data_IF_975937798010
#
_entry.id   IF_975937798010
#
_cell.length_a   1.000
_cell.length_b   1.000
_cell.length_c   1.000
_cell.angle_alpha   90.00
_cell.angle_beta   90.00
_cell.angle_gamma   90.00
#
_symmetry.space_group_name_H-M   'P 1'
#
loop_
_entity.id
_entity.type
_entity.pdbx_description
1 polymer ?
#
# COMPACT_ATOMS: atom_id res chain seq x y z
N UNK A 1 -37.23 -50.97 -25.52
CA UNK A 1 -36.55 -52.26 -24.81
C UNK A 1 -35.40 -51.34 -24.04
N UNK A 2 -35.46 -51.40 -23.05
CA UNK A 2 -34.44 -50.59 -22.13
C UNK A 2 -33.90 -51.17 -21.09
N UNK A 3 -32.47 -50.74 -21.25
CA UNK A 3 -31.46 -51.14 -20.02
C UNK A 3 -29.98 -50.45 -20.25
N UNK A 4 -28.60 -50.49 -19.57
CA UNK A 4 -29.20 -49.83 -17.84
C UNK A 4 -27.80 -48.25 -17.91
N UNK A 5 -28.22 -47.06 -17.20
CA UNK A 5 -28.32 -46.88 -15.93
C UNK A 5 -26.70 -47.02 -15.69
N UNK A 6 -26.32 -46.04 -15.31
CA UNK A 6 -24.64 -45.91 -14.98
C UNK A 6 -24.57 -46.03 -13.71
N UNK A 7 -23.77 -46.20 -12.86
CA UNK A 7 -23.78 -46.39 -11.27
C UNK A 7 -23.53 -45.15 -10.42
N UNK A 8 -24.50 -45.05 -9.10
CA UNK A 8 -24.39 -44.08 -8.86
C UNK A 8 -23.55 -44.57 -7.30
N UNK A 9 -22.29 -43.88 -6.88
CA UNK A 9 -21.11 -44.16 -6.10
C UNK A 9 -21.78 -43.18 -4.43
N UNK A 10 -22.41 -43.73 -3.13
CA UNK A 10 -22.75 -43.30 -2.09
C UNK A 10 -21.45 -43.44 -1.82
N UNK A 11 -21.10 -42.34 -1.14
CA UNK A 11 -19.79 -42.06 0.10
C UNK A 11 -20.39 -41.61 1.00
N UNK A 12 -20.71 -42.39 2.31
CA UNK A 12 -21.18 -42.93 3.70
C UNK A 12 -20.02 -41.91 4.57
N UNK A 13 -20.15 -41.48 5.12
CA UNK A 13 -18.64 -41.00 6.31
C UNK A 13 -19.63 -41.00 7.34
N UNK A 14 -19.52 -42.07 8.41
CA UNK A 14 -19.85 -41.75 9.75
C UNK A 14 -18.33 -41.89 10.31
N UNK A 15 -17.97 -40.60 11.00
CA UNK A 15 -18.18 -40.27 12.41
C UNK A 15 -17.45 -41.46 13.45
N UNK A 16 -16.85 -40.43 14.39
CA UNK A 16 -16.42 -41.30 15.55
C UNK A 16 -15.14 -41.69 15.96
N UNK A 17 -13.80 -41.16 16.84
CA UNK A 17 -13.23 -41.79 17.60
C UNK A 17 -12.07 -41.15 18.33
N UNK A 18 -12.58 -40.34 19.28
CA UNK A 18 -11.37 -39.39 20.11
C UNK A 18 -10.80 -40.26 20.91
N UNK A 19 -9.14 -40.59 21.32
CA UNK A 19 -8.60 -41.03 22.13
C UNK A 19 -7.60 -40.14 22.86
N UNK A 20 -8.10 -39.99 23.81
CA UNK A 20 -6.88 -39.40 24.91
C UNK A 20 -5.54 -40.07 25.57
N UNK A 21 -4.67 -39.92 25.45
CA UNK A 21 -3.44 -40.71 26.38
C UNK A 21 -2.35 -39.47 26.36
N UNK A 22 -2.65 -38.90 27.83
CA UNK A 22 -1.85 -39.16 28.83
C UNK A 22 0.06 -38.98 28.49
N UNK A 23 0.56 -38.16 28.94
CA UNK A 23 1.64 -37.72 30.16
C UNK A 23 2.81 -38.64 30.22
N UNK A 24 3.68 -38.39 30.03
CA UNK A 24 5.09 -38.96 30.43
C UNK A 24 5.99 -37.91 30.73
N UNK A 25 6.43 -37.41 31.54
CA UNK A 25 7.70 -36.71 31.82
C UNK A 25 9.09 -37.41 31.38
N UNK A 26 9.64 -36.93 30.50
CA UNK A 26 11.46 -37.42 30.70
C UNK A 26 12.31 -36.19 31.11
N UNK A 27 12.57 -35.65 32.19
CA UNK A 27 13.93 -35.01 32.68
C UNK A 27 15.12 -35.79 31.63
N UNK A 28 15.71 -34.55 31.91
CA UNK A 28 17.58 -35.13 30.86
C UNK A 28 18.52 -33.91 30.74
N UNK A 29 18.94 -33.67 31.92
CA UNK A 29 20.07 -32.52 31.97
C UNK A 29 21.11 -33.67 30.74
N UNK A 30 21.82 -32.41 29.92
CA UNK A 30 23.49 -32.83 30.37
C UNK A 30 23.68 -31.15 29.41
N UNK A 31 24.86 -30.96 30.26
CA UNK A 31 25.55 -29.88 29.74
C UNK A 31 26.10 -30.29 28.66
N UNK A 32 27.06 -29.69 27.65
CA UNK A 32 28.25 -29.65 27.32
C UNK A 32 28.27 -27.98 26.52
N UNK A 33 28.85 -27.15 26.86
CA UNK A 33 29.96 -25.73 26.24
C UNK A 33 30.22 -26.49 24.75
N UNK A 34 30.31 -25.72 23.44
CA UNK A 34 32.02 -25.66 22.85
C UNK A 34 31.79 -24.75 22.48
N UNK A 35 32.13 -23.43 23.02
CA UNK A 35 32.65 -22.26 22.36
C UNK A 35 34.09 -22.90 21.35
N UNK A 36 34.03 -22.51 20.03
CA UNK A 36 35.11 -22.43 19.23
C UNK A 36 35.22 -20.99 19.09
N UNK A 37 36.83 -20.56 19.60
CA UNK A 37 37.70 -19.83 19.54
C UNK A 37 37.67 -20.11 17.66
N UNK A 38 37.95 -18.63 16.82
CA UNK A 38 38.59 -18.59 15.23
C UNK A 38 40.21 -19.27 15.32
N UNK A 39 40.27 -19.16 13.98
CA UNK A 39 41.78 -18.67 13.70
C UNK A 39 41.53 -17.83 12.47
N UNK A 40 42.60 -17.28 12.66
CA UNK A 40 42.78 -15.44 11.90
C UNK A 40 43.12 -15.79 10.48
N UNK A 41 42.85 -14.65 9.56
CA UNK A 41 43.61 -14.05 8.87
C UNK A 41 43.54 -15.26 7.75
N UNK A 42 43.02 -14.92 6.26
CA UNK A 42 44.06 -14.96 5.14
C UNK A 42 43.30 -13.78 3.89
N UNK A 43 44.06 -12.83 3.73
CA UNK A 43 43.99 -11.60 2.78
C UNK A 43 44.16 -12.33 2.16
N UNK A 44 43.97 -12.26 0.54
CA UNK A 44 43.53 -12.70 -0.64
C UNK A 44 42.64 -11.85 -1.66
N UNK A 45 43.22 -10.41 -1.57
CA UNK A 45 42.79 -9.62 -2.96
C UNK A 45 41.93 -10.10 -4.02
N UNK A 46 40.52 -9.95 -4.36
CA UNK A 46 39.84 -9.82 -5.89
C UNK A 46 39.82 -8.57 -6.05
N UNK A 47 40.57 -8.39 -6.77
CA UNK A 47 40.24 -7.48 -7.91
C UNK A 47 39.19 -7.18 -8.84
N UNK A 48 37.93 -7.24 -8.60
CA UNK A 48 37.51 -6.64 -9.62
C UNK A 48 37.56 -6.46 -11.13
N UNK A 49 38.46 -6.45 -11.74
CA UNK A 49 39.08 -5.50 -12.85
C UNK A 49 37.37 -5.08 -13.99
N UNK A 50 37.24 -3.79 -13.65
CA UNK A 50 36.36 -3.34 -14.30
C UNK A 50 36.91 -3.16 -15.78
N UNK A 51 36.74 -3.83 -16.74
CA UNK A 51 36.81 -4.18 -18.07
C UNK A 51 36.24 -2.74 -18.70
N UNK A 52 36.89 -1.65 -19.54
CA UNK A 52 36.06 -0.46 -20.32
C UNK A 52 35.62 -0.66 -21.42
N UNK A 53 34.37 -0.84 -21.40
CA UNK A 53 33.62 -1.02 -22.76
C UNK A 53 33.61 0.58 -23.37
N UNK A 54 34.08 1.41 -24.00
CA UNK A 54 33.95 2.38 -25.61
C UNK A 54 32.92 3.42 -25.06
N UNK A 55 33.74 4.61 -24.74
CA UNK A 55 33.16 5.96 -25.39
C UNK A 55 32.79 5.72 -26.62
N UNK A 56 31.44 5.47 -26.95
CA UNK A 56 30.83 6.23 -28.43
C UNK A 56 30.39 7.98 -27.96
N UNK A 57 31.16 8.74 -28.21
CA UNK A 57 31.02 10.12 -28.79
C UNK A 57 30.26 9.89 -29.90
N UNK A 58 28.57 10.28 -29.54
CA UNK A 58 27.79 10.99 -30.82
C UNK A 58 27.08 12.23 -29.38
N UNK A 59 27.86 12.91 -30.75
CA UNK A 59 27.32 14.72 -30.49
C UNK A 59 26.05 14.49 -31.26
N UNK A 60 24.88 14.40 -30.24
CA UNK A 60 23.97 14.66 -30.42
C UNK A 60 22.91 15.93 -29.80
N UNK A 61 22.80 16.96 -30.64
CA UNK A 61 21.99 18.07 -29.96
C UNK A 61 21.06 17.93 -29.32
N UNK A 62 20.78 18.24 -28.09
CA UNK A 62 19.83 16.96 -27.39
C UNK A 62 19.21 18.89 -27.41
N UNK A 63 18.15 19.00 -28.53
CA UNK A 63 16.77 19.98 -28.37
C UNK A 63 15.92 19.41 -27.80
N UNK A 64 15.65 20.24 -26.29
CA UNK A 64 14.70 20.64 -25.16
C UNK A 64 13.41 20.33 -26.21
N UNK A 65 12.98 18.51 -26.23
CA UNK A 65 11.74 18.26 -26.18
C UNK A 65 11.14 18.21 -25.40
N UNK A 66 10.08 19.49 -25.70
CA UNK A 66 9.00 20.07 -24.35
C UNK A 66 7.86 18.81 -24.45
N UNK A 67 8.50 17.24 -23.54
CA UNK A 67 7.58 16.22 -24.16
C UNK A 67 6.10 16.69 -22.96
N UNK A 68 5.45 17.51 -23.59
CA UNK A 68 4.23 17.83 -23.43
C UNK A 68 3.15 16.82 -24.59
N UNK A 69 3.28 15.73 -23.95
CA UNK A 69 3.14 14.42 -24.30
C UNK A 69 1.75 13.75 -23.27
N UNK A 70 1.29 14.41 -22.26
CA UNK A 70 -0.19 14.00 -21.79
C UNK A 70 -0.85 13.54 -22.99
N UNK A 71 -1.04 12.28 -23.52
CA UNK A 71 -1.87 11.77 -24.00
C UNK A 71 -3.66 12.03 -23.99
N UNK A 72 -4.36 12.83 -24.24
CA UNK A 72 -5.46 12.50 -23.78
C UNK A 72 -5.83 11.35 -24.12
N UNK A 73 -6.50 10.04 -23.13
CA UNK A 73 -7.71 9.50 -23.95
C UNK A 73 -6.93 8.09 -22.75
N UNK A 74 -7.14 8.11 -21.36
CA UNK A 74 -7.76 7.44 -19.94
C UNK A 74 -8.59 7.97 -19.37
N UNK A 75 -10.00 8.13 -20.11
CA UNK A 75 -11.32 8.20 -19.91
C UNK A 75 -11.98 6.60 -19.18
N UNK A 76 -11.59 6.09 -17.58
CA UNK A 76 -11.77 5.33 -17.16
C UNK A 76 -11.71 5.42 -15.41
N UNK A 77 -11.32 6.46 -14.95
CA UNK A 77 -10.82 6.44 -13.56
C UNK A 77 -11.29 8.36 -13.13
N UNK A 78 -12.16 9.19 -13.87
CA UNK A 78 -12.30 9.99 -13.32
C UNK A 78 -14.16 10.43 -12.74
N UNK A 79 -14.04 10.51 -11.90
CA UNK A 79 -15.67 10.57 -11.70
C UNK A 79 -16.68 11.34 -12.08
N UNK A 80 -18.09 11.25 -12.82
CA UNK A 80 -18.61 12.42 -13.29
C UNK A 80 -18.81 13.75 -12.64
N UNK A 81 -19.04 14.47 -12.72
CA UNK A 81 -18.80 15.95 -12.01
C UNK A 81 -20.08 16.18 -10.93
N UNK A 82 -21.46 15.27 -11.05
CA UNK A 82 -22.48 14.62 -10.57
C UNK A 82 -22.28 14.30 -9.56
N UNK A 83 -21.72 13.01 -9.67
CA UNK A 83 -21.11 12.05 -8.85
C UNK A 83 -20.59 12.66 -8.00
N UNK A 84 -19.59 13.71 -7.95
CA UNK A 84 -19.04 14.43 -7.21
C UNK A 84 -19.31 15.15 -6.22
N UNK A 85 -20.26 15.58 -6.43
CA UNK A 85 -21.43 16.77 -6.26
C UNK A 85 -22.39 16.36 -5.27
N UNK A 86 -22.92 14.83 -5.69
CA UNK A 86 -23.40 14.07 -4.76
C UNK A 86 -22.78 13.50 -3.37
N UNK A 87 -21.81 13.64 -3.85
CA UNK A 87 -20.40 12.58 -2.63
C UNK A 87 -20.51 13.60 -1.55
N UNK A 88 -19.94 14.73 -2.19
CA UNK A 88 -19.36 15.63 -0.81
C UNK A 88 -20.95 16.56 -0.68
N UNK A 89 -22.10 16.52 -1.21
CA UNK A 89 -23.40 16.88 -0.49
C UNK A 89 -23.62 16.06 0.74
N UNK A 90 -23.69 14.24 0.22
CA UNK A 90 -23.55 13.41 1.07
C UNK A 90 -22.86 13.69 2.47
N UNK A 91 -21.68 14.29 2.77
CA UNK A 91 -20.52 14.52 3.91
C UNK A 91 -21.24 15.72 4.91
N UNK A 92 -22.07 16.42 4.11
CA UNK A 92 -22.84 17.87 5.21
C UNK A 92 -23.86 16.97 5.41
N UNK A 93 -24.64 16.29 4.93
CA UNK A 93 -25.86 16.10 5.05
C UNK A 93 -26.00 15.04 6.46
N UNK A 94 -27.53 15.26 6.87
CA UNK A 94 -27.44 14.53 8.58
C UNK A 94 -27.54 13.57 8.32
N UNK A 95 -27.96 12.66 7.58
CA UNK A 95 -27.59 10.92 7.52
C UNK A 95 -26.46 10.86 7.57
N UNK A 96 -25.44 11.39 7.42
CA UNK A 96 -23.75 11.39 7.36
C UNK A 96 -23.49 11.37 8.78
N UNK A 97 -24.07 12.34 10.15
CA UNK A 97 -24.12 13.09 10.77
C UNK A 97 -24.29 11.81 11.68
N UNK A 98 -25.75 11.40 11.71
CA UNK A 98 -26.71 10.70 12.61
C UNK A 98 -25.16 9.04 12.29
N UNK A 99 -25.02 8.70 11.80
CA UNK A 99 -24.34 7.13 10.74
C UNK A 99 -22.96 7.39 11.75
N UNK A 100 -22.23 8.08 11.60
CA UNK A 100 -20.26 8.71 11.52
C UNK A 100 -20.10 9.36 13.04
N UNK A 101 -21.48 10.81 13.27
CA UNK A 101 -21.40 11.24 14.57
C UNK A 101 -19.88 12.49 14.00
N UNK A 102 -19.11 12.37 15.23
CA UNK A 102 -17.95 13.28 14.99
C UNK A 102 -16.65 12.21 14.78
N UNK A 103 -16.96 10.75 14.43
CA UNK A 103 -15.30 10.06 14.10
C UNK A 103 -15.01 9.45 12.88
N UNK A 104 -14.19 9.55 12.73
CA UNK A 104 -13.49 9.24 11.16
C UNK A 104 -14.59 7.60 10.78
N UNK A 105 -14.95 8.29 9.56
CA UNK A 105 -15.43 6.82 8.62
C UNK A 105 -15.12 5.71 9.34
N UNK A 106 -13.56 5.27 9.60
CA UNK A 106 -13.12 4.03 9.93
C UNK A 106 -13.09 3.63 11.48
N UNK A 107 -14.06 4.46 12.06
CA UNK A 107 -13.10 4.14 13.74
C UNK A 107 -14.24 2.97 13.78
N UNK A 108 -15.46 2.81 13.97
CA UNK A 108 -16.35 1.68 14.05
C UNK A 108 -15.72 0.55 13.19
N UNK A 109 -15.36 0.81 12.57
CA UNK A 109 -14.51 -0.74 11.86
C UNK A 109 -13.85 -1.70 12.53
N UNK A 110 -14.35 -3.13 12.62
CA UNK A 110 -13.63 -3.86 13.18
C UNK A 110 -13.54 -4.99 12.17
N UNK A 111 -12.06 -5.61 11.66
CA UNK A 111 -12.24 -6.61 10.53
C UNK A 111 -12.07 -8.31 11.64
N UNK A 112 -12.63 -9.01 10.38
CA UNK A 112 -12.39 -10.30 11.08
C UNK A 112 -11.00 -11.02 10.34
N UNK A 113 -10.73 -11.76 11.43
CA UNK A 113 -9.22 -12.61 10.90
C UNK A 113 -9.39 -13.43 11.92
N UNK A 114 -8.40 -14.40 11.72
CA UNK A 114 -8.24 -15.54 12.88
C UNK A 114 -7.11 -15.09 13.87
N UNK A 115 -6.86 -15.22 15.35
CA UNK A 115 -6.42 -15.27 16.13
C UNK A 115 -5.85 -13.56 16.44
N UNK A 116 -4.63 -13.61 17.37
CA UNK A 116 -4.64 -12.34 18.08
C UNK A 116 -4.41 -11.11 16.71
N UNK A 117 -2.89 -11.47 16.21
CA UNK A 117 -2.39 -10.79 15.36
C UNK A 117 -2.85 -10.82 13.75
N UNK A 118 -3.41 -9.28 13.45
CA UNK A 118 -3.73 -9.24 12.06
C UNK A 118 -2.65 -10.21 10.86
N UNK A 119 -3.35 -10.54 9.39
CA UNK A 119 -2.43 -10.51 8.60
C UNK A 119 -1.83 -9.25 7.98
N UNK A 120 -0.45 -9.20 8.02
CA UNK A 120 0.21 -8.17 7.21
C UNK A 120 -0.23 -7.16 6.73
N UNK A 121 -1.07 -7.95 5.09
CA UNK A 121 -1.31 -7.29 4.35
C UNK A 121 -3.12 -7.48 4.51
N UNK A 122 -4.22 -6.23 4.03
CA UNK A 122 -5.65 -6.95 4.13
C UNK A 122 -5.96 -7.37 2.72
N UNK A 123 -7.13 -7.60 2.98
CA UNK A 123 -7.56 -8.47 1.56
C UNK A 123 -7.66 -7.92 0.20
N UNK A 124 -6.96 -8.03 -1.01
CA UNK A 124 -7.07 -7.38 -2.43
C UNK A 124 -7.97 -6.29 -2.87
N UNK A 125 -9.41 -7.00 -2.63
CA UNK A 125 -10.81 -6.21 -3.32
C UNK A 125 -11.78 -6.79 -2.03
N UNK A 126 -13.08 -6.07 -2.01
CA UNK A 126 -14.20 -6.16 -1.26
C UNK A 126 -15.20 -6.20 -2.42
N UNK A 127 -15.51 -5.74 -3.64
CA UNK A 127 -16.51 -5.76 -4.71
C UNK A 127 -16.38 -7.28 -5.38
N UNK A 128 -16.85 -7.81 -6.07
CA UNK A 128 -16.09 -9.14 -6.67
C UNK A 128 -17.16 -8.83 -7.68
N UNK A 129 -16.81 -9.13 -8.99
CA UNK A 129 -17.62 -9.24 -10.11
C UNK A 129 -17.74 -7.62 -10.48
N UNK A 130 -18.68 -7.69 -11.67
CA UNK A 130 -19.73 -6.48 -12.07
C UNK A 130 -20.96 -6.95 -12.33
N UNK A 131 -21.90 -6.07 -12.48
CA UNK A 131 -23.48 -6.32 -13.14
C UNK A 131 -24.35 -7.08 -12.38
N UNK A 132 -24.85 -7.59 -12.15
CA UNK A 132 -26.11 -8.34 -11.68
C UNK A 132 -25.02 -9.45 -10.97
N UNK A 133 -24.05 -10.11 -11.40
CA UNK A 133 -22.62 -10.79 -10.39
C UNK A 133 -22.24 -10.18 -9.58
N UNK A 134 -22.47 -8.87 -8.97
CA UNK A 134 -21.79 -7.91 -7.91
C UNK A 134 -22.03 -8.48 -6.67
N UNK A 135 -20.94 -9.03 -6.16
CA UNK A 135 -20.82 -9.41 -4.92
C UNK A 135 -20.34 -8.79 -4.08
N UNK A 136 -20.62 -8.01 -3.14
CA UNK A 136 -20.19 -7.77 -2.02
C UNK A 136 -19.79 -8.16 -0.92
N UNK A 137 -18.33 -8.52 -0.12
CA UNK A 137 -18.04 -9.23 0.46
C UNK A 137 -18.77 -8.87 2.23
N UNK A 138 -19.10 -9.84 2.64
CA UNK A 138 -20.21 -9.71 4.34
C UNK A 138 -19.87 -8.55 4.68
N UNK A 139 -18.57 -8.83 5.21
CA UNK A 139 -17.77 -7.62 5.89
C UNK A 139 -17.20 -6.80 5.57
N UNK A 140 -17.73 -6.02 4.68
CA UNK A 140 -16.99 -5.46 3.80
C UNK A 140 -16.09 -3.98 4.40
N UNK A 141 -15.23 -3.38 3.63
CA UNK A 141 -14.71 -2.24 4.17
C UNK A 141 -15.38 -0.77 4.30
N UNK A 142 -15.06 0.25 4.96
CA UNK A 142 -15.73 1.65 5.56
C UNK A 142 -16.20 2.20 4.18
N UNK A 143 -15.40 2.10 3.18
CA UNK A 143 -15.43 2.64 1.92
C UNK A 143 -16.36 2.16 0.91
N UNK A 144 -16.37 0.81 1.04
CA UNK A 144 -17.29 -0.21 0.13
C UNK A 144 -17.89 -1.08 0.52
N UNK A 145 -18.79 -0.28 2.24
CA UNK A 145 -19.78 -0.51 2.52
C UNK A 145 -21.37 0.39 2.23
N UNK A 146 -20.48 1.91 2.03
CA UNK A 146 -21.08 3.02 2.03
C UNK A 146 -20.96 3.66 0.36
N UNK A 147 -21.93 3.51 -0.65
CA UNK A 147 -21.81 4.01 -2.05
C UNK A 147 -21.42 5.26 -2.64
N UNK A 148 -22.21 6.26 -1.26
CA UNK A 148 -21.59 7.37 -1.39
C UNK A 148 -21.03 8.10 -1.08
N UNK A 149 -20.12 7.45 -0.27
CA UNK A 149 -18.28 7.66 0.11
C UNK A 149 -17.51 7.23 -1.53
N UNK A 150 -17.32 8.30 -2.58
CA UNK A 150 -16.64 8.19 -3.36
C UNK A 150 -15.44 8.89 -3.00
N UNK A 151 -14.31 8.06 -3.74
CA UNK A 151 -13.02 8.60 -3.99
C UNK A 151 -12.24 9.31 -4.52
N UNK A 152 -11.87 11.13 -4.55
CA UNK A 152 -11.27 11.65 -5.47
C UNK A 152 -10.59 12.74 -4.67
N UNK A 153 -9.46 13.21 -5.43
CA UNK A 153 -8.85 14.38 -4.90
C UNK A 153 -9.59 15.62 -4.57
N UNK A 154 -10.68 15.66 -5.12
CA UNK A 154 -11.58 16.51 -4.77
C UNK A 154 -12.49 16.99 -3.42
N UNK A 155 -12.67 15.96 -3.44
CA UNK A 155 -13.52 15.62 -2.15
C UNK A 155 -12.33 15.89 -0.41
N UNK A 156 -12.26 16.78 -0.23
CA UNK A 156 -10.80 16.67 0.92
C UNK A 156 -11.40 16.83 1.97
N UNK A 157 -12.61 16.72 2.47
CA UNK A 157 -13.27 16.21 3.42
C UNK A 157 -12.96 15.20 3.97
N UNK A 158 -13.29 14.21 3.03
CA UNK A 158 -13.28 12.37 2.58
C UNK A 158 -11.48 12.15 3.39
N UNK A 159 -10.54 12.52 2.20
CA UNK A 159 -9.37 12.60 2.51
C UNK A 159 -8.89 12.71 3.62
N UNK A 160 -8.83 13.74 4.07
CA UNK A 160 -8.74 14.14 5.66
C UNK A 160 -8.47 13.32 6.61
N UNK A 161 -9.32 12.52 6.79
CA UNK A 161 -10.28 11.25 7.67
C UNK A 161 -9.03 10.43 7.33
N UNK A 162 -8.02 10.15 6.30
CA UNK A 162 -7.20 9.11 5.92
C UNK A 162 -5.93 9.37 6.76
N UNK A 163 -5.65 10.97 6.67
CA UNK A 163 -4.39 11.33 6.90
C UNK A 163 -4.34 11.91 8.48
N UNK A 164 -3.34 11.49 8.75
CA UNK A 164 -2.63 11.98 10.46
C UNK A 164 -2.98 13.43 10.69
N UNK A 165 -3.55 14.32 11.43
CA UNK A 165 -3.72 15.92 11.53
C UNK A 165 -2.81 16.27 11.70
N UNK A 166 -1.62 15.51 12.56
CA UNK A 166 -0.48 16.26 12.89
C UNK A 166 0.64 15.73 11.92
N UNK A 167 1.37 14.87 11.86
CA UNK A 167 2.05 14.16 10.69
C UNK A 167 1.91 14.45 9.16
N UNK A 168 0.68 14.47 8.56
CA UNK A 168 0.12 14.85 7.39
C UNK A 168 0.41 13.28 6.75
N UNK A 169 0.58 12.47 7.18
CA UNK A 169 1.11 11.07 7.15
C UNK A 169 -0.15 10.40 6.59
N UNK A 170 -0.32 9.29 5.57
CA UNK A 170 -1.65 8.52 5.26
C UNK A 170 -1.36 7.02 6.34
N UNK A 171 -2.39 7.58 7.07
CA UNK A 171 -2.80 5.58 7.24
C UNK A 171 -2.86 4.64 7.04
N UNK A 172 -2.08 3.54 7.27
CA UNK A 172 -1.83 2.19 7.04
C UNK A 172 -3.24 1.80 6.77
N UNK A 173 -3.47 0.82 6.02
CA UNK A 173 -4.55 -0.33 5.90
C UNK A 173 -4.82 -1.13 6.66
N UNK A 174 -4.19 -1.40 7.71
CA UNK A 174 -4.14 -2.03 8.91
C UNK A 174 -4.85 -1.55 10.07
N UNK A 175 -4.68 0.05 9.89
CA UNK A 175 -5.17 1.13 10.78
C UNK A 175 -6.27 0.91 10.35
N UNK A 176 -7.13 1.73 8.76
CA UNK A 176 -8.16 1.65 8.45
C UNK A 176 -8.88 0.95 8.17
N UNK A 177 -8.03 -0.55 7.88
CA UNK A 177 -9.19 -1.99 7.47
C UNK A 177 -9.77 -1.72 6.29
N UNK A 178 -9.33 -0.50 5.21
CA UNK A 178 -9.55 -0.98 3.67
C UNK A 178 -9.17 -1.94 3.14
N UNK A 179 -9.93 -2.03 2.25
CA UNK A 179 -9.03 -2.90 1.00
C UNK A 179 -7.83 -2.63 0.13
N UNK A 180 -7.24 -3.35 -0.19
CA UNK A 180 -5.64 -2.74 -0.84
C UNK A 180 -6.55 -2.16 -2.32
N UNK A 181 -7.04 -2.34 -2.89
CA UNK A 181 -7.75 -1.66 -4.30
C UNK A 181 -8.22 -0.29 -3.58
N UNK A 182 -8.81 -0.16 -2.59
CA UNK A 182 -9.27 1.09 -2.44
C UNK A 182 -8.42 1.64 -1.93
N UNK A 183 -7.17 1.23 -1.08
CA UNK A 183 -5.78 1.88 -0.18
C UNK A 183 -5.04 2.59 -1.68
N UNK A 184 -4.55 1.93 -2.50
CA UNK A 184 -4.46 2.28 -3.95
C UNK A 184 -4.46 3.88 -4.19
N UNK A 185 -6.42 3.61 -4.20
CA UNK A 185 -7.01 4.86 -5.19
C UNK A 185 -7.09 5.77 -3.85
N UNK A 186 -7.16 5.46 -2.91
CA UNK A 186 -6.55 6.85 -1.74
C UNK A 186 -5.71 7.56 -1.68
N UNK A 187 -4.07 6.53 -1.88
CA UNK A 187 -2.95 7.23 -2.05
C UNK A 187 -2.46 7.66 -3.07
N UNK A 188 -3.19 7.47 -4.38
CA UNK A 188 -3.09 8.67 -5.68
C UNK A 188 -4.25 9.83 -5.62
N UNK A 189 -5.53 9.59 -4.95
CA UNK A 189 -6.42 11.11 -4.59
C UNK A 189 -5.37 11.45 -3.40
N UNK A 190 -4.82 11.49 -2.71
CA UNK A 190 -4.19 11.81 -1.57
C UNK A 190 -3.23 12.92 -2.65
N UNK A 191 -2.11 11.92 -3.40
CA UNK A 191 -0.81 12.30 -3.88
C UNK A 191 -1.79 13.60 -5.13
N UNK A 192 -2.50 13.34 -5.66
CA UNK A 192 -2.81 14.61 -6.61
C UNK A 192 -3.84 15.37 -5.77
N UNK A 193 -4.48 15.39 -4.62
CA UNK A 193 -4.82 16.58 -4.12
C UNK A 193 -3.54 17.39 -3.66
N UNK A 194 -2.47 16.97 -3.51
CA UNK A 194 -1.60 17.59 -2.43
C UNK A 194 -0.49 18.12 -3.89
N UNK A 195 -0.72 17.67 -5.06
CA UNK A 195 0.08 18.53 -6.20
C UNK A 195 -0.92 19.35 -6.96
N UNK A 196 -1.82 19.47 -6.75
CA UNK A 196 -2.98 20.28 -6.53
C UNK A 196 -2.97 21.51 -5.60
N UNK A 197 -2.21 21.50 -4.54
CA UNK A 197 -2.42 22.47 -3.08
C UNK A 197 -3.79 21.92 -2.58
N UNK A 198 -4.67 21.29 -2.55
CA UNK A 198 -5.65 21.33 -1.98
C UNK A 198 -5.48 20.80 -0.43
N UNK A 199 -4.83 19.86 -0.42
CA UNK A 199 -4.60 19.19 0.80
C UNK A 199 -2.67 20.15 1.22
N UNK A 200 -2.78 19.95 2.85
CA UNK A 200 -1.15 20.31 3.31
C UNK A 200 -0.50 19.17 3.22
N UNK A 201 1.16 19.46 3.04
CA UNK A 201 2.08 18.19 3.54
C UNK A 201 3.31 19.03 3.69
N UNK A 202 3.96 17.89 4.32
CA UNK A 202 5.49 18.23 5.21
C UNK A 202 6.86 18.10 3.92
N UNK A 203 6.90 19.27 3.54
CA UNK A 203 8.29 19.55 2.53
C UNK A 203 9.66 19.82 3.01
N UNK A 204 10.13 18.52 3.10
CA UNK A 204 12.03 18.64 3.83
C UNK A 204 12.44 19.84 2.61
N UNK A 205 12.64 20.74 3.56
CA UNK A 205 14.14 21.69 3.88
C UNK A 205 14.93 21.06 2.80
N UNK A 206 15.95 21.11 1.60
CA UNK A 206 16.96 21.01 0.97
C UNK A 206 17.75 22.08 1.65
N UNK A 207 18.72 21.46 1.72
CA UNK A 207 20.32 22.50 2.20
C UNK A 207 21.15 21.91 1.34
N UNK A 208 21.47 23.23 0.45
CA UNK A 208 22.53 23.10 -1.01
C UNK A 208 23.60 23.42 -0.33
N UNK A 209 24.99 22.29 -0.44
CA UNK A 209 26.16 22.47 -0.36
C UNK A 209 27.07 23.42 -1.41
N UNK A 210 27.33 24.79 -1.02
CA UNK A 210 27.81 25.66 -2.32
C UNK A 210 28.81 25.29 -2.84
N UNK A 211 29.74 24.73 -1.93
CA UNK A 211 30.51 24.26 -2.28
C UNK A 211 31.29 23.36 -3.87
N UNK A 212 30.48 23.21 -4.24
CA UNK A 212 30.06 22.03 -5.02
C UNK A 212 29.74 23.02 -6.68
N UNK A 213 29.11 24.19 -6.14
CA UNK A 213 29.23 24.54 -7.29
C UNK A 213 30.02 26.07 -7.89
N UNK A 214 30.89 25.79 -6.98
CA UNK A 214 32.07 27.12 -6.84
C UNK A 214 33.51 26.57 -6.58
N UNK A 215 33.22 25.12 -7.11
CA UNK A 215 34.59 24.48 -7.22
C UNK A 215 35.79 24.67 -8.71
N UNK A 216 36.84 24.87 -8.83
CA UNK A 216 37.49 25.11 -10.19
C UNK A 216 38.19 23.66 -10.81
N UNK A 217 38.28 23.41 -12.39
CA UNK A 217 38.38 21.98 -13.08
C UNK A 217 39.65 21.39 -12.02
N UNK A 218 40.69 22.29 -11.60
CA UNK A 218 41.31 21.73 -10.56
C UNK A 218 41.10 21.60 -8.98
N UNK A 219 39.89 21.28 -8.91
CA UNK A 219 39.19 21.01 -7.12
C UNK A 219 39.72 21.95 -6.20
N UNK A 220 39.99 23.02 -6.63
CA UNK A 220 39.73 24.28 -5.69
C UNK A 220 39.09 25.07 -5.47
N UNK A 221 38.21 25.44 -4.13
CA UNK A 221 37.46 25.88 -3.81
C UNK A 221 37.94 27.66 -3.73
N UNK A 222 37.02 28.04 -4.53
CA UNK A 222 37.66 30.06 -4.68
C UNK A 222 37.27 30.51 -3.28
N UNK A 223 37.63 30.59 -2.45
CA UNK A 223 37.24 31.28 -1.22
C UNK A 223 36.95 32.46 -1.42
N UNK A 224 35.93 33.11 -1.59
CA UNK A 224 35.81 34.82 -1.51
C UNK A 224 36.46 35.45 0.23
N UNK A 225 37.90 35.96 -0.39
CA UNK A 225 38.15 37.17 0.50
C UNK A 225 37.35 37.57 1.28
N UNK A 226 36.94 37.82 2.81
CA UNK A 226 36.13 38.39 3.40
C UNK A 226 37.14 39.72 3.43
#
# INVERSE_FOLDING_TARGET
MSAPCCARALFRLSKQGRLFKSFQNRKGLYSHFCYAIVPRNVLAGHQQKLQPYCLRTIVTTCQLRETSAVSPNNTSTELSEGELHEAVEYLKSDDYKERYQDKPVWANYRRNFKGQVPPSKTRKQCIRGSGDDRKVASNACPICRDENLKIDYRNVELLEQFVCSHTWQIYSFIVTGVCQKQYKKLVKAIEKARSYGLMPFEVQKIHYNYDDYYKDTNGNVHSQAS
#
